data_IF_784641954882
#
_entry.id   IF_784641954882
#
_cell.length_a   1.000
_cell.length_b   1.000
_cell.length_c   1.000
_cell.angle_alpha   90.00
_cell.angle_beta   90.00
_cell.angle_gamma   90.00
#
_symmetry.space_group_name_H-M   'P 1'
#
loop_
_entity.id
_entity.type
_entity.pdbx_description
1 polymer ?
#
# COMPACT_ATOMS: atom_id res chain seq x y z
N UNK A 1 -8.51 4.77 13.71
CA UNK A 1 -9.52 3.52 13.04
C UNK A 1 -10.23 4.14 11.97
N UNK A 2 -11.39 4.96 11.86
CA UNK A 2 -12.62 5.34 11.38
C UNK A 2 -11.75 4.93 9.64
N UNK A 3 -11.27 6.34 9.72
CA UNK A 3 -10.56 6.58 7.93
C UNK A 3 -9.82 5.81 7.88
N UNK A 4 -8.43 4.93 8.29
CA UNK A 4 -7.62 3.94 7.39
C UNK A 4 -8.14 2.32 7.62
N UNK A 5 -9.26 1.82 8.55
CA UNK A 5 -9.92 0.48 8.77
C UNK A 5 -11.29 0.67 8.56
N UNK A 6 -11.98 1.56 8.99
CA UNK A 6 -13.84 1.39 8.39
C UNK A 6 -13.90 1.95 7.00
N UNK A 7 -13.75 3.04 6.92
CA UNK A 7 -14.03 3.72 5.73
C UNK A 7 -13.73 2.98 4.49
N UNK A 8 -12.54 1.91 4.36
CA UNK A 8 -12.20 1.09 3.16
C UNK A 8 -13.11 -0.26 3.33
N UNK A 9 -13.41 -0.35 4.50
CA UNK A 9 -14.33 -2.05 4.40
C UNK A 9 -15.53 -1.73 4.30
N UNK A 10 -16.24 -0.64 4.91
CA UNK A 10 -17.29 -0.02 4.49
C UNK A 10 -17.90 0.20 2.94
N UNK A 11 -16.92 1.37 2.27
CA UNK A 11 -16.84 1.61 1.42
C UNK A 11 -16.92 0.29 0.51
N UNK A 12 -15.98 -0.80 1.02
CA UNK A 12 -16.15 -1.99 -0.14
C UNK A 12 -17.49 -2.76 0.08
N UNK A 13 -17.93 -3.02 1.04
CA UNK A 13 -19.20 -3.33 1.37
C UNK A 13 -20.41 -2.84 0.55
N UNK A 14 -20.61 -1.43 0.63
CA UNK A 14 -21.53 -0.48 0.38
C UNK A 14 -21.51 -0.79 -2.07
N UNK A 15 -20.44 -0.69 -1.97
CA UNK A 15 -19.80 -0.88 -3.17
C UNK A 15 -19.83 -2.71 -4.00
N UNK A 16 -20.48 -3.44 -2.67
CA UNK A 16 -20.04 -5.30 -3.21
C UNK A 16 -20.53 -5.77 -4.37
N UNK A 17 -21.96 -5.15 -4.48
CA UNK A 17 -23.30 -5.70 -5.71
C UNK A 17 -22.24 -4.61 -6.83
N UNK A 18 -22.24 -4.06 -7.06
CA UNK A 18 -21.49 -3.45 -8.38
C UNK A 18 -20.95 -4.08 -8.75
N UNK A 19 -19.05 -3.81 -7.50
CA UNK A 19 -18.09 -4.84 -8.29
C UNK A 19 -18.39 -6.35 -8.35
N UNK A 20 -19.21 -6.92 -7.99
CA UNK A 20 -19.54 -8.20 -8.39
C UNK A 20 -20.17 -8.39 -9.84
N UNK A 21 -20.89 -7.21 -9.83
CA UNK A 21 -21.37 -7.20 -11.11
C UNK A 21 -20.77 -7.15 -12.51
N UNK A 22 -19.82 -5.97 -12.25
CA UNK A 22 -19.06 -5.74 -13.12
C UNK A 22 -17.92 -6.94 -13.20
N UNK A 23 -16.82 -7.76 -11.90
CA UNK A 23 -16.68 -8.09 -11.99
C UNK A 23 -16.61 -9.98 -13.12
N UNK A 24 -15.25 -10.05 -13.74
CA UNK A 24 -15.24 -11.68 -14.45
C UNK A 24 -14.33 -12.38 -13.95
N UNK A 25 -14.56 -13.59 -14.68
CA UNK A 25 -12.92 -14.38 -13.86
C UNK A 25 -11.89 -14.33 -14.86
N UNK A 26 -11.65 -13.29 -16.26
CA UNK A 26 -11.35 -13.10 -17.20
C UNK A 26 -10.90 -11.66 -16.80
N UNK A 27 -11.66 -10.98 -16.02
CA UNK A 27 -11.19 -9.37 -16.24
C UNK A 27 -12.43 -9.10 -14.54
N UNK A 28 -11.45 -10.11 -13.61
CA UNK A 28 -11.97 -9.52 -12.02
C UNK A 28 -12.13 -8.20 -11.66
N UNK A 29 -13.07 -7.75 -11.13
CA UNK A 29 -13.03 -6.46 -10.48
C UNK A 29 -11.97 -5.49 -9.29
N UNK A 30 -11.40 -4.52 -9.15
CA UNK A 30 -10.14 -4.64 -8.55
C UNK A 30 -10.56 -3.38 -7.24
N UNK A 31 -10.53 -3.99 -6.08
CA UNK A 31 -10.11 -2.86 -4.86
C UNK A 31 -8.56 -2.61 -4.42
N UNK A 32 -8.05 -1.56 -4.28
CA UNK A 32 -7.00 -1.76 -3.96
C UNK A 32 -6.51 -0.42 -3.32
N UNK A 33 -6.25 -1.01 -2.08
CA UNK A 33 -6.19 -0.36 -0.62
C UNK A 33 -5.07 0.54 -0.21
N UNK A 34 -4.85 1.71 -0.13
CA UNK A 34 -3.27 2.26 0.09
C UNK A 34 -3.21 2.52 1.65
N UNK A 35 -2.74 1.57 2.26
CA UNK A 35 -1.83 1.33 3.55
C UNK A 35 -0.44 2.24 3.51
N UNK A 36 0.59 1.27 4.11
CA UNK A 36 2.03 2.26 4.50
C UNK A 36 3.20 1.37 4.55
N UNK A 37 4.28 1.71 4.78
CA UNK A 37 5.09 0.59 4.82
C UNK A 37 5.80 0.72 6.74
N UNK A 38 4.75 1.76 7.20
CA UNK A 38 4.56 1.50 8.61
C UNK A 38 3.79 0.78 9.11
N UNK A 39 3.07 0.22 8.22
CA UNK A 39 2.18 -1.22 8.39
C UNK A 39 2.87 -2.47 8.62
N UNK A 40 3.87 -2.47 7.85
CA UNK A 40 5.04 -3.42 7.26
C UNK A 40 5.85 -3.57 8.71
N UNK A 41 6.61 -2.61 9.11
CA UNK A 41 7.96 -2.25 9.80
C UNK A 41 7.42 -0.93 10.53
N UNK A 42 8.18 -0.41 11.59
CA UNK A 42 8.03 0.52 12.64
C UNK A 42 9.37 1.29 12.40
N UNK A 43 9.03 2.63 12.32
CA UNK A 43 9.84 4.03 12.03
C UNK A 43 10.48 4.36 14.10
N UNK A 44 11.05 4.92 14.04
CA UNK A 44 11.39 5.46 15.45
C UNK A 44 10.44 7.15 15.94
N UNK A 45 9.23 7.16 15.03
CA UNK A 45 8.61 8.02 15.38
C UNK A 45 7.25 7.63 15.91
N UNK A 46 6.39 8.31 17.01
CA UNK A 46 5.82 8.28 17.58
C UNK A 46 4.13 8.33 17.50
N UNK A 47 3.93 7.68 16.25
CA UNK A 47 2.93 7.38 15.50
C UNK A 47 2.22 6.52 15.61
N UNK A 48 1.75 5.65 16.89
CA UNK A 48 1.13 4.45 17.21
C UNK A 48 -0.08 4.10 16.50
N UNK A 49 -0.55 5.24 16.65
CA UNK A 49 -2.58 4.69 16.45
C UNK A 49 -2.54 4.67 14.36
N UNK A 50 -1.53 5.79 14.16
CA UNK A 50 -1.13 5.26 12.67
C UNK A 50 -0.76 3.68 12.18
N UNK A 51 0.63 3.49 12.65
CA UNK A 51 1.08 2.24 12.42
C UNK A 51 0.32 0.81 12.73
N UNK A 52 -0.83 1.23 14.34
CA UNK A 52 -1.78 -0.21 14.24
C UNK A 52 -2.64 0.43 12.88
N UNK A 53 -2.81 1.23 12.54
CA UNK A 53 -4.51 1.40 11.70
C UNK A 53 -3.66 0.65 10.51
N UNK A 54 -2.23 1.25 9.74
CA UNK A 54 -1.83 0.73 8.62
C UNK A 54 -1.89 -0.73 8.89
N UNK A 55 -1.25 -0.98 9.59
CA UNK A 55 -1.09 -3.11 9.90
C UNK A 55 -2.29 -3.45 9.91
N UNK A 56 -3.37 -3.09 10.50
CA UNK A 56 -4.58 -3.50 10.36
C UNK A 56 -5.22 -3.62 8.70
N UNK A 57 -5.19 -2.90 8.03
CA UNK A 57 -5.57 -2.22 6.85
C UNK A 57 -4.87 -3.42 6.09
N UNK A 58 -3.66 -3.67 6.27
CA UNK A 58 -2.93 -4.35 5.11
C UNK A 58 -3.60 -6.17 5.62
N UNK A 59 -3.78 -6.53 6.87
CA UNK A 59 -4.26 -7.89 7.46
C UNK A 59 -5.76 -7.76 6.74
N UNK A 60 -6.51 -6.73 6.91
CA UNK A 60 -7.95 -6.66 6.10
C UNK A 60 -8.19 -6.80 4.61
N UNK A 61 -7.26 -6.35 4.10
CA UNK A 61 -6.92 -6.46 2.73
C UNK A 61 -6.37 -8.04 2.44
N UNK A 62 -6.08 -8.48 2.93
CA UNK A 62 -5.63 -9.95 2.20
C UNK A 62 -7.01 -11.07 3.29
N UNK A 63 -7.88 -10.60 4.28
CA UNK A 63 -9.19 -11.39 4.61
C UNK A 63 -10.25 -10.61 4.05
N UNK A 64 -10.14 -9.89 3.71
CA UNK A 64 -11.50 -9.37 2.02
C UNK A 64 -11.07 -9.86 0.83
N UNK A 65 -9.68 -10.35 0.58
CA UNK A 65 -9.21 -10.94 -0.90
C UNK A 65 -9.65 -12.23 -1.11
N UNK A 66 -9.52 -12.98 0.77
CA UNK A 66 -9.67 -14.37 0.56
C UNK A 66 -11.26 -14.41 0.25
N UNK A 67 -12.09 -13.70 1.12
CA UNK A 67 -13.39 -13.65 0.68
C UNK A 67 -14.21 -13.56 -0.70
N UNK A 68 -13.47 -12.01 -0.90
CA UNK A 68 -14.05 -11.60 -2.18
C UNK A 68 -13.70 -12.20 -3.46
N UNK A 69 -12.57 -12.73 -3.50
CA UNK A 69 -12.31 -13.53 -4.49
C UNK A 69 -13.05 -14.30 -5.35
N UNK A 70 -14.18 -15.12 -4.52
CA UNK A 70 -15.42 -15.75 -5.28
C UNK A 70 -16.08 -15.03 -5.74
N UNK A 71 -16.17 -13.87 -5.79
CA UNK A 71 -17.02 -13.13 -5.98
C UNK A 71 -16.55 -12.15 -7.24
N UNK A 72 -15.11 -12.71 -7.85
CA UNK A 72 -14.43 -12.31 -8.69
C UNK A 72 -13.95 -10.82 -8.54
N UNK A 73 -13.72 -10.56 -7.43
CA UNK A 73 -13.75 -9.32 -6.66
C UNK A 73 -11.81 -9.13 -6.50
N UNK A 74 -11.10 -8.77 -6.78
CA UNK A 74 -9.37 -8.71 -6.43
C UNK A 74 -9.01 -8.08 -5.86
N UNK A 75 -8.79 -7.62 -4.14
CA UNK A 75 -8.52 -6.72 -2.97
C UNK A 75 -6.69 -7.13 -2.92
N UNK A 76 -6.08 -6.24 -3.52
CA UNK A 76 -4.77 -5.81 -2.89
C UNK A 76 -4.44 -4.42 -2.11
N UNK A 77 -3.44 -3.98 -1.70
CA UNK A 77 -2.81 -3.24 -1.07
C UNK A 77 -1.84 -2.30 -1.50
N UNK A 78 -0.96 -0.86 -1.69
CA UNK A 78 0.18 -1.07 -2.06
C UNK A 78 0.38 0.02 -0.57
N UNK A 79 1.94 -0.36 -0.31
CA UNK A 79 2.79 0.54 0.94
C UNK A 79 3.58 1.53 0.72
N UNK A 80 3.14 2.42 0.44
CA UNK A 80 4.08 3.57 0.05
C UNK A 80 4.97 3.91 1.13
N UNK A 81 6.24 4.39 0.72
CA UNK A 81 7.09 4.67 1.37
C UNK A 81 7.29 6.67 1.63
N UNK A 82 8.56 7.09 1.79
CA UNK A 82 8.24 8.20 1.40
C UNK A 82 8.53 9.17 0.19
N UNK A 83 7.00 9.88 0.16
CA UNK A 83 7.00 10.39 -0.92
C UNK A 83 6.48 11.99 -0.81
N UNK A 84 7.08 13.22 -0.86
CA UNK A 84 6.57 14.27 -0.45
C UNK A 84 5.78 14.99 -1.08
N UNK A 85 4.42 14.89 0.44
CA UNK A 85 3.35 15.50 0.53
C UNK A 85 3.04 16.39 1.83
N UNK A 86 1.83 16.83 1.45
CA UNK A 86 1.33 17.50 2.90
C UNK A 86 1.17 16.79 4.14
N UNK A 87 1.15 15.73 4.08
CA UNK A 87 0.69 14.44 4.89
C UNK A 87 2.43 14.23 5.65
N UNK A 88 3.59 14.23 4.42
CA UNK A 88 5.00 13.83 4.93
C UNK A 88 5.88 15.77 4.80
N UNK A 89 5.58 15.95 5.34
CA UNK A 89 6.62 17.29 5.20
C UNK A 89 8.02 17.23 5.48
N UNK A 90 8.59 16.12 5.97
CA UNK A 90 9.83 16.03 6.26
C UNK A 90 10.19 15.32 4.57
N UNK A 91 9.85 14.79 4.37
CA UNK A 91 10.04 13.88 2.88
C UNK A 91 10.23 15.09 1.97
N UNK A 92 9.06 16.60 2.06
CA UNK A 92 8.60 17.28 1.20
C UNK A 92 9.71 18.43 1.14
N UNK A 93 10.10 19.29 2.32
CA UNK A 93 11.09 20.09 2.79
C UNK A 93 12.68 19.58 2.85
N UNK A 94 13.01 18.32 3.39
CA UNK A 94 14.05 18.10 3.22
C UNK A 94 14.14 16.31 2.69
N UNK A 95 13.92 16.38 1.63
CA UNK A 95 14.06 15.04 0.63
C UNK A 95 15.36 14.36 0.57
N UNK A 96 16.32 15.23 -0.02
CA UNK A 96 17.86 15.12 0.13
C UNK A 96 18.09 14.70 1.41
N UNK A 97 18.03 14.86 2.42
CA UNK A 97 18.03 14.17 4.01
C UNK A 97 17.38 13.33 4.19
N UNK A 98 15.95 12.94 3.59
CA UNK A 98 15.01 11.38 3.65
C UNK A 98 15.91 10.42 3.20
N UNK A 99 16.68 11.37 1.60
CA UNK A 99 16.92 10.76 0.63
C UNK A 99 18.14 9.51 0.74
N UNK A 100 19.33 10.07 2.09
CA UNK A 100 19.88 9.51 2.13
C UNK A 100 20.05 8.02 3.23
N UNK A 101 18.80 8.09 3.77
CA UNK A 101 18.57 7.10 4.56
C UNK A 101 17.60 5.95 4.13
N UNK A 102 17.36 6.30 2.40
CA UNK A 102 16.45 5.55 1.64
C UNK A 102 17.81 4.35 0.47
N UNK A 103 17.23 3.47 0.85
CA UNK A 103 18.79 2.12 -0.23
C UNK A 103 18.34 2.77 -1.38
N UNK A 104 17.53 2.87 -2.58
CA UNK A 104 17.50 3.46 -3.27
C UNK A 104 17.63 4.79 -3.85
N UNK A 105 17.99 5.71 -2.84
CA UNK A 105 19.01 7.09 -2.45
C UNK A 105 18.11 8.04 -3.03
N UNK A 106 17.14 8.25 -3.12
CA UNK A 106 15.58 9.38 -3.19
C UNK A 106 14.62 8.71 -2.93
N UNK A 107 13.50 10.11 -2.56
CA UNK A 107 12.21 9.77 -2.20
C UNK A 107 11.61 8.86 -3.62
N UNK A 108 10.58 8.70 -3.75
CA UNK A 108 9.00 8.59 -4.41
C UNK A 108 8.94 9.65 -4.98
N UNK A 109 8.43 9.54 -6.59
CA UNK A 109 7.69 10.54 -7.55
C UNK A 109 6.74 9.74 -7.75
N UNK A 110 5.62 10.73 -8.33
CA UNK A 110 4.08 10.21 -8.79
C UNK A 110 4.10 9.24 -9.26
N UNK A 111 4.73 8.87 -10.42
CA UNK A 111 5.27 8.19 -11.19
C UNK A 111 5.44 6.48 -10.96
N UNK A 112 5.96 6.20 -9.48
CA UNK A 112 6.68 5.27 -8.96
C UNK A 112 5.24 4.77 -8.72
N UNK A 113 4.42 5.56 -7.80
CA UNK A 113 2.62 5.03 -7.03
C UNK A 113 1.88 4.95 -8.61
N UNK A 114 2.01 5.55 -9.11
CA UNK A 114 0.92 5.30 -10.30
C UNK A 114 1.36 4.06 -11.01
N UNK A 115 2.52 3.71 -11.54
CA UNK A 115 3.19 2.62 -11.67
C UNK A 115 2.54 1.07 -10.74
N UNK A 116 2.65 1.10 -9.88
CA UNK A 116 1.91 0.38 -9.09
C UNK A 116 0.35 0.28 -9.29
N UNK A 117 0.09 1.26 -9.12
CA UNK A 117 -1.44 1.55 -9.08
C UNK A 117 -2.16 0.55 -10.96
N UNK A 118 -1.31 1.20 -11.65
CA UNK A 118 -1.69 0.77 -13.12
C UNK A 118 -1.50 -0.31 -13.05
N UNK A 119 -0.18 -1.39 -12.80
CA UNK A 119 -0.06 -2.90 -12.70
C UNK A 119 -1.29 -3.77 -11.66
N UNK A 120 -1.52 -3.21 -10.44
CA UNK A 120 -2.91 -3.92 -10.42
C UNK A 120 -4.00 -3.38 -10.59
N UNK A 121 -4.19 -2.03 -11.24
CA UNK A 121 -5.81 -2.39 -11.66
C UNK A 121 -5.90 -2.94 -13.22
N UNK A 122 -4.66 -3.17 -13.90
CA UNK A 122 -4.75 -4.09 -15.44
C UNK A 122 -4.65 -5.20 -15.37
N UNK A 123 -4.71 -5.92 -16.31
CA UNK A 123 -4.71 -7.42 -16.37
C UNK A 123 -3.67 -7.56 -16.00
N UNK A 124 -2.04 -7.15 -16.10
CA UNK A 124 -1.25 -7.86 -15.78
C UNK A 124 -1.62 -7.54 -14.05
N UNK A 125 -2.34 -7.52 -12.96
CA UNK A 125 -2.50 -7.81 -11.50
C UNK A 125 -3.55 -8.16 -11.71
N UNK A 126 -4.41 -9.77 -12.71
CA UNK A 126 -5.30 -10.25 -12.39
C UNK A 126 -4.87 -11.36 -11.77
N UNK A 127 -3.86 -12.49 -11.46
CA UNK A 127 -3.41 -12.66 -10.90
C UNK A 127 -2.83 -12.81 -9.40
N UNK A 128 -2.55 -11.04 -9.20
CA UNK A 128 -2.27 -10.64 -7.77
C UNK A 128 -3.27 -10.71 -6.83
N UNK A 129 -3.39 -11.49 -5.76
CA UNK A 129 -4.92 -11.25 -4.74
C UNK A 129 -4.35 -11.28 -2.96
N UNK A 130 -4.75 -10.67 -2.98
CA UNK A 130 -4.01 -10.17 -1.51
C UNK A 130 -2.55 -9.60 -0.60
N UNK A 131 -2.17 -9.49 -1.57
CA UNK A 131 -1.10 -8.86 -1.69
C UNK A 131 -0.51 -7.41 -1.50
N UNK A 132 0.69 -6.90 -0.25
CA UNK A 132 0.50 -5.91 -0.55
C UNK A 132 2.16 -5.81 -0.72
N UNK A 133 2.02 -4.11 -2.19
CA UNK A 133 3.11 -4.47 -2.94
C UNK A 133 3.63 -2.95 -2.37
N UNK A 134 4.90 -2.94 -1.61
CA UNK A 134 5.81 -2.14 -1.36
C UNK A 134 6.42 -1.10 -2.17
N UNK A 135 5.87 0.29 -2.61
CA UNK A 135 6.69 1.30 -3.08
C UNK A 135 7.30 2.15 -2.82
N UNK A 136 8.42 1.96 -2.13
CA UNK A 136 9.49 2.39 -1.04
C UNK A 136 11.03 3.02 -1.11
N UNK A 137 11.41 2.31 -2.45
CA UNK A 137 12.86 2.24 -2.70
C UNK A 137 13.74 1.07 -1.55
N UNK A 138 13.14 0.32 -0.99
CA UNK A 138 13.90 -0.49 -0.63
C UNK A 138 13.58 -0.37 1.05
N UNK A 139 13.26 0.52 1.53
CA UNK A 139 12.84 0.78 3.04
C UNK A 139 12.69 -0.28 3.71
N UNK A 140 11.71 -0.95 3.59
CA UNK A 140 10.81 -2.01 4.30
C UNK A 140 11.43 -3.32 4.00
N UNK A 141 12.13 -3.87 2.70
CA UNK A 141 12.83 -4.82 2.84
C UNK A 141 14.14 -5.42 2.35
N UNK A 142 14.57 -4.08 1.86
CA UNK A 142 16.39 -4.55 1.60
C UNK A 142 17.28 -3.20 2.67
N UNK A 143 16.35 -2.85 3.29
CA UNK A 143 17.49 -1.69 4.38
C UNK A 143 18.08 -2.67 5.34
N UNK A 144 19.67 -2.63 5.09
CA UNK A 144 20.10 -3.62 6.16
C UNK A 144 20.65 -3.12 7.20
N UNK A 145 20.21 -1.94 7.55
CA UNK A 145 21.11 -0.60 8.48
C UNK A 145 22.51 -0.36 8.48
N UNK A 146 22.76 0.40 9.36
CA UNK A 146 24.19 1.42 9.45
C UNK A 146 25.35 0.66 8.96
N UNK A 147 25.52 -0.79 9.21
CA UNK A 147 26.44 -2.03 9.57
C UNK A 147 27.10 -1.90 8.82
N UNK A 148 26.42 -2.61 7.73
CA UNK A 148 27.31 -3.01 6.34
C UNK A 148 27.76 -2.65 5.17
N UNK A 149 29.18 -1.82 5.60
CA UNK A 149 29.90 -1.17 4.35
C UNK A 149 30.51 -2.92 3.57
N UNK A 150 29.90 -2.69 2.40
CA UNK A 150 30.85 -3.34 1.39
C UNK A 150 31.82 -2.87 1.09
#
# INVERSE_FOLDING_TARGET
MDLNVKSPFFLTQALHDLLKASGRREQPAKVINITSIDGIRFNPQETYSYHASKSALIYLTRRMAARLVHDTINVTSIAPGAFASEMNRVARDHGDAVAKLIPARRIGVDEDMAGAAIYLASRAGDYVIGETITVDGGVAHANTGSGFSV
#
